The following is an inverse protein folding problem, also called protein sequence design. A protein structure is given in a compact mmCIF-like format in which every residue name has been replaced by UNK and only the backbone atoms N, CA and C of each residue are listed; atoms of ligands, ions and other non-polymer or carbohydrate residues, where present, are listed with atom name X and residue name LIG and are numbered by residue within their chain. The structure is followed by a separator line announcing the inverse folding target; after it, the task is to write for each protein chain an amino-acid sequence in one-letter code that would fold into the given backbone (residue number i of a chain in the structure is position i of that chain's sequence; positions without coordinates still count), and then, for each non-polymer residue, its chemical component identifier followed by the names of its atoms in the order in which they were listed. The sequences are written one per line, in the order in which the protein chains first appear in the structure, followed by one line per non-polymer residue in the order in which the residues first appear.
data_IF_815644293334
#
_entry.id   IF_815644293334
#
_cell.length_a   1.000
_cell.length_b   1.000
_cell.length_c   1.000
_cell.angle_alpha   90.00
_cell.angle_beta   90.00
_cell.angle_gamma   90.00
#
_symmetry.space_group_name_H-M   'P 1'
#
loop_
_entity.id
_entity.type
_entity.pdbx_description
1 polymer ?
#
# COMPACT_ATOMS: atom_id res chain seq x y z
N UNK A 1 -17.82 -11.88 21.32
CA UNK A 1 -18.17 -11.01 20.18
C UNK A 1 -17.25 -10.82 19.49
N UNK A 2 -17.63 -11.78 18.20
CA UNK A 2 -15.84 -11.69 16.95
C UNK A 2 -16.59 -10.42 16.29
N UNK A 3 -15.55 -9.52 15.88
CA UNK A 3 -15.03 -9.19 14.59
C UNK A 3 -15.67 -9.72 13.33
N UNK A 4 -16.52 -8.91 12.63
CA UNK A 4 -16.61 -9.49 11.08
C UNK A 4 -16.20 -8.95 10.38
N UNK A 5 -15.16 -9.39 9.17
CA UNK A 5 -14.72 -8.91 7.94
C UNK A 5 -15.33 -9.52 6.93
N UNK A 6 -15.71 -8.68 5.90
CA UNK A 6 -15.89 -9.25 4.70
C UNK A 6 -15.79 -7.93 3.67
N UNK A 7 -15.15 -8.89 2.40
CA UNK A 7 -14.04 -8.48 1.11
C UNK A 7 -14.12 -9.06 0.39
N UNK A 8 -13.87 -8.67 -0.42
CA UNK A 8 -13.48 -9.09 -2.06
C UNK A 8 -12.31 -8.36 -2.86
N UNK A 9 -11.75 -8.86 -3.68
CA UNK A 9 -10.56 -8.04 -4.54
C UNK A 9 -10.34 -9.01 -5.89
N UNK A 10 -10.40 -8.10 -6.70
CA UNK A 10 -9.59 -8.83 -8.02
C UNK A 10 -7.83 -7.88 -8.48
N UNK A 11 -7.44 -9.15 -9.01
CA UNK A 11 -5.84 -8.65 -9.39
C UNK A 11 -5.46 -9.17 -10.68
N UNK A 12 -5.00 -8.37 -11.49
CA UNK A 12 -5.17 -8.56 -12.53
C UNK A 12 -3.03 -8.19 -13.26
N UNK A 13 -2.33 -8.97 -13.83
CA UNK A 13 -1.06 -8.84 -14.21
C UNK A 13 -0.85 -8.82 -15.61
N UNK A 14 -0.29 -8.35 -16.34
CA UNK A 14 -0.13 -8.78 -18.03
C UNK A 14 1.17 -7.94 -18.52
N UNK A 15 1.93 -8.86 -18.55
CA UNK A 15 3.50 -8.59 -19.47
C UNK A 15 2.91 -7.59 -20.86
N UNK A 16 3.82 -7.07 -21.15
CA UNK A 16 3.83 -6.18 -22.43
C UNK A 16 5.07 -6.44 -22.92
N UNK A 17 4.98 -7.01 -24.37
CA UNK A 17 6.09 -6.98 -24.98
C UNK A 17 7.22 -8.46 -24.29
N UNK A 18 7.85 -8.17 -24.63
CA UNK A 18 9.17 -9.48 -24.88
C UNK A 18 10.34 -8.21 -23.67
N UNK A 19 10.37 -7.73 -23.56
CA UNK A 19 11.50 -6.72 -23.02
C UNK A 19 11.03 -6.89 -20.95
N UNK A 20 9.87 -7.66 -20.59
CA UNK A 20 9.24 -8.00 -19.65
C UNK A 20 9.01 -7.07 -18.85
N UNK A 21 8.86 -5.82 -19.40
CA UNK A 21 7.73 -5.00 -19.11
C UNK A 21 6.56 -5.37 -18.51
N UNK A 22 5.83 -5.27 -17.26
CA UNK A 22 4.61 -5.45 -16.83
C UNK A 22 3.91 -4.61 -16.42
N UNK A 23 2.25 -4.65 -16.45
CA UNK A 23 1.31 -3.95 -15.86
C UNK A 23 0.74 -4.66 -15.11
N UNK A 24 0.15 -3.62 -13.50
CA UNK A 24 -1.05 -5.11 -12.73
C UNK A 24 -1.89 -3.68 -12.25
N UNK A 25 -3.31 -4.71 -12.66
CA UNK A 25 -4.28 -3.38 -12.29
C UNK A 25 -4.75 -4.21 -10.60
N UNK A 26 -5.24 -3.76 -9.73
CA UNK A 26 -5.89 -4.49 -8.68
C UNK A 26 -6.87 -3.65 -8.46
N UNK A 27 -8.36 -4.26 -7.92
CA UNK A 27 -9.38 -3.39 -7.26
C UNK A 27 -9.40 -4.59 -5.82
N UNK A 28 -10.01 -3.76 -4.73
CA UNK A 28 -10.64 -4.31 -3.58
C UNK A 28 -11.59 -3.72 -2.79
N UNK A 29 -12.59 -4.20 -2.12
CA UNK A 29 -13.07 -3.48 -1.19
C UNK A 29 -13.74 -4.61 -0.28
N UNK A 30 -13.76 -3.83 1.08
CA UNK A 30 -13.87 -4.37 2.44
C UNK A 30 -14.85 -4.04 3.49
N UNK A 31 -15.43 -4.44 3.93
CA UNK A 31 -15.89 -4.07 5.30
C UNK A 31 -15.86 -4.42 6.28
N UNK A 32 -15.32 -4.05 7.31
CA UNK A 32 -15.16 -4.16 8.70
C UNK A 32 -16.50 -3.60 10.06
N UNK A 33 -16.55 -4.87 10.53
CA UNK A 33 -17.30 -4.51 11.90
C UNK A 33 -17.11 -4.91 12.90
N UNK A 34 -16.43 -4.11 13.59
CA UNK A 34 -16.11 -4.29 15.35
C UNK A 34 -16.61 -4.84 15.71
N UNK A 35 -16.13 -6.49 17.08
CA UNK A 35 -16.52 -6.88 17.73
C UNK A 35 -16.06 -6.58 18.99
N UNK A 36 -16.99 -6.57 20.11
CA UNK A 36 -16.39 -6.74 21.67
C UNK A 36 -17.61 -5.25 22.46
N UNK A 37 -17.08 -5.21 23.33
CA UNK A 37 -18.02 -4.05 24.12
C UNK A 37 -18.44 -2.69 23.20
N UNK A 38 -17.75 -2.41 21.80
CA UNK A 38 -18.34 -0.83 20.94
C UNK A 38 -18.83 -1.71 19.62
N UNK A 39 -20.00 -3.59 19.68
CA UNK A 39 -21.11 -3.75 18.94
C UNK A 39 -22.31 -3.05 18.86
N UNK A 40 -22.46 -2.27 20.16
CA UNK A 40 -23.42 -0.99 20.67
C UNK A 40 -23.61 0.08 19.91
N UNK A 41 -22.31 0.60 19.72
CA UNK A 41 -22.27 1.85 18.58
C UNK A 41 -22.63 1.37 17.19
N UNK A 42 -22.42 0.52 16.11
CA UNK A 42 -23.26 0.23 15.31
C UNK A 42 -21.82 0.59 14.62
N UNK A 43 -21.07 0.71 14.87
CA UNK A 43 -19.61 1.39 14.02
C UNK A 43 -19.04 0.09 12.67
N UNK A 44 -19.16 0.73 11.48
CA UNK A 44 -18.86 -0.16 9.61
C UNK A 44 -17.62 0.85 9.71
N UNK A 45 -16.93 0.24 9.03
CA UNK A 45 -15.99 0.63 8.02
C UNK A 45 -16.14 0.18 6.83
N UNK A 46 -16.25 0.73 5.51
CA UNK A 46 -15.87 0.80 4.15
C UNK A 46 -14.91 1.15 3.68
N UNK A 47 -13.88 0.28 3.05
CA UNK A 47 -13.03 0.24 2.51
C UNK A 47 -12.89 -0.19 0.89
N UNK A 48 -12.87 0.73 -0.06
CA UNK A 48 -12.47 0.64 -1.22
C UNK A 48 -11.13 1.05 -1.64
N UNK A 49 -9.96 0.01 -2.47
CA UNK A 49 -9.32 0.88 -2.96
C UNK A 49 -8.67 0.27 -4.41
N UNK A 50 -8.06 0.64 -5.42
CA UNK A 50 -7.57 0.50 -6.46
C UNK A 50 -6.21 0.83 -6.38
N UNK A 51 -5.43 -0.05 -7.46
CA UNK A 51 -4.23 0.73 -7.87
C UNK A 51 -3.70 0.25 -9.48
N UNK A 52 -2.93 1.21 -10.14
CA UNK A 52 -2.75 0.27 -11.46
C UNK A 52 -1.21 0.94 -11.12
N UNK A 53 -0.45 -0.19 -11.24
CA UNK A 53 1.17 -0.01 -11.47
C UNK A 53 1.85 -0.73 -13.02
N UNK A 54 3.23 -0.51 -12.95
CA UNK A 54 4.25 -0.73 -14.07
C UNK A 54 4.91 -1.04 -13.74
N UNK A 55 6.00 -2.22 -13.89
CA UNK A 55 7.28 -2.71 -13.67
C UNK A 55 8.11 -3.11 -14.62
N UNK A 56 9.05 -2.45 -14.84
CA UNK A 56 10.08 -3.08 -15.92
C UNK A 56 11.39 -3.37 -15.71
N UNK A 57 12.45 -4.47 -15.70
CA UNK A 57 13.27 -4.79 -15.48
C UNK A 57 14.72 -4.04 -16.41
N UNK A 58 15.54 -3.14 -16.02
CA UNK A 58 16.31 -2.63 -16.42
C UNK A 58 17.20 -2.82 -16.78
N UNK A 59 17.99 -4.30 -15.57
CA UNK A 59 18.88 -5.30 -15.90
C UNK A 59 17.86 -6.37 -15.19
N UNK A 60 18.30 -8.07 -15.79
CA UNK A 60 17.74 -9.18 -15.53
C UNK A 60 18.34 -9.98 -16.11
N UNK A 61 19.64 -10.88 -15.16
CA UNK A 61 20.55 -11.17 -14.83
C UNK A 61 20.50 -12.72 -14.33
N UNK A 62 21.00 -13.78 -14.05
CA UNK A 62 20.97 -14.60 -12.57
C UNK A 62 21.35 -14.18 -11.63
N UNK A 63 22.36 -13.55 -11.60
CA UNK A 63 23.10 -12.67 -10.80
C UNK A 63 22.92 -11.69 -10.22
N UNK A 64 22.10 -10.65 -11.03
CA UNK A 64 21.79 -9.32 -11.14
C UNK A 64 21.12 -9.06 -11.59
N UNK A 65 19.70 -7.89 -11.06
CA UNK A 65 19.05 -7.89 -11.29
C UNK A 65 18.66 -5.94 -10.78
N UNK A 66 17.55 -5.30 -11.96
CA UNK A 66 17.68 -3.43 -11.52
C UNK A 66 15.97 -3.86 -12.21
N UNK A 67 15.46 -3.33 -11.41
CA UNK A 67 13.64 -3.26 -11.14
C UNK A 67 13.11 -2.61 -11.08
N UNK A 68 12.71 -1.39 -12.01
CA UNK A 68 11.94 0.00 -11.68
C UNK A 68 9.98 0.11 -11.52
N UNK A 69 9.50 0.37 -11.26
CA UNK A 69 8.38 0.36 -10.43
C UNK A 69 7.49 1.66 -9.95
N UNK A 70 6.44 1.91 -11.21
CA UNK A 70 5.51 2.98 -10.99
C UNK A 70 4.48 2.50 -10.59
N UNK A 71 3.43 3.02 -9.86
CA UNK A 71 2.33 3.08 -9.24
C UNK A 71 1.61 4.16 -8.68
N UNK A 72 0.30 3.99 -9.10
CA UNK A 72 -0.69 5.33 -8.69
C UNK A 72 -1.72 4.11 -7.92
N UNK A 73 -2.32 4.86 -6.50
CA UNK A 73 -3.13 3.81 -6.21
C UNK A 73 -3.96 5.03 -5.58
N UNK A 74 -5.54 4.58 -5.31
CA UNK A 74 -6.44 5.10 -4.83
C UNK A 74 -6.92 4.50 -3.61
N UNK A 75 -7.35 5.12 -2.54
CA UNK A 75 -8.24 4.38 -1.12
C UNK A 75 -9.79 5.89 -0.69
N UNK A 76 -10.32 4.74 -0.58
CA UNK A 76 -11.43 5.65 -0.27
C UNK A 76 -12.64 4.47 1.21
N UNK A 77 -11.87 5.49 1.96
CA UNK A 77 -12.13 4.81 3.45
C UNK A 77 -13.87 5.69 3.95
N UNK A 78 -14.87 5.01 4.27
CA UNK A 78 -16.26 5.78 4.90
C UNK A 78 -16.66 4.55 6.10
N UNK A 79 -16.01 5.47 7.14
CA UNK A 79 -16.42 4.99 8.77
C UNK A 79 -18.32 5.57 8.74
N UNK A 80 -18.92 5.18 9.46
CA UNK A 80 -20.48 5.08 9.66
C UNK A 80 -20.46 4.70 11.11
N UNK A 81 -21.79 5.08 11.77
CA UNK A 81 -22.43 4.33 13.03
C UNK A 81 -24.03 4.38 12.86
N UNK A 82 -24.63 3.10 13.39
CA UNK A 82 -26.08 3.34 13.76
C UNK A 82 -26.40 3.04 14.37
N UNK A 83 -26.32 3.99 15.36
CA UNK A 83 -26.69 3.74 17.14
C UNK A 83 -27.93 3.78 17.43
N UNK A 84 -28.88 5.05 16.50
CA UNK A 84 -30.35 5.64 16.59
C UNK A 84 -31.46 5.14 15.65
N UNK A 85 -30.56 3.87 14.87
CA UNK A 85 -31.30 3.48 13.52
C UNK A 85 -31.18 4.79 12.42
N UNK A 86 -30.41 5.89 12.42
CA UNK A 86 -30.08 6.39 11.86
C UNK A 86 -28.34 6.85 11.36
N UNK A 87 -27.90 6.03 9.89
CA UNK A 87 -26.98 5.97 9.96
C UNK A 87 -26.18 7.15 9.42
N UNK A 88 -25.26 7.65 10.66
CA UNK A 88 -24.04 8.58 11.02
C UNK A 88 -22.76 8.63 10.33
N UNK A 89 -22.33 9.23 9.61
CA UNK A 89 -20.92 9.40 8.93
C UNK A 89 -20.17 9.95 10.20
N UNK A 90 -19.06 9.17 10.47
CA UNK A 90 -18.13 9.37 11.40
C UNK A 90 -16.86 9.68 10.74
N UNK A 91 -16.70 9.42 9.74
CA UNK A 91 -15.01 10.05 8.55
C UNK A 91 -15.99 9.36 7.23
N UNK A 92 -14.40 10.22 6.59
CA UNK A 92 -14.81 9.75 5.14
C UNK A 92 -13.45 10.39 4.46
N UNK A 93 -12.11 9.13 4.36
CA UNK A 93 -10.99 9.32 3.81
C UNK A 93 -10.83 9.16 2.44
N UNK A 94 -10.16 10.19 2.03
CA UNK A 94 -9.73 9.47 0.09
C UNK A 94 -8.22 10.28 -0.33
N UNK A 95 -7.78 9.11 -0.37
CA UNK A 95 -6.14 9.74 -0.60
C UNK A 95 -5.82 8.56 -1.74
N UNK A 96 -5.23 9.47 -2.80
CA UNK A 96 -4.01 9.15 -3.89
C UNK A 96 -2.76 9.16 -4.00
N UNK A 97 -2.36 8.21 -3.99
CA UNK A 97 -1.10 8.65 -3.74
C UNK A 97 0.12 7.78 -5.39
N UNK A 98 1.17 8.65 -5.81
CA UNK A 98 2.29 7.69 -6.95
C UNK A 98 3.37 7.67 -6.14
N UNK A 99 3.83 6.11 -6.53
CA UNK A 99 4.79 5.83 -5.86
C UNK A 99 6.04 5.26 -7.08
N UNK A 100 7.34 5.48 -6.79
CA UNK A 100 7.95 5.10 -7.89
C UNK A 100 8.68 4.30 -6.66
N UNK A 101 9.23 3.07 -7.08
CA UNK A 101 10.49 2.39 -6.32
C UNK A 101 12.00 1.92 -7.34
N UNK A 102 12.62 1.26 -6.91
CA UNK A 102 13.53 1.11 -7.52
C UNK A 102 14.10 -0.13 -7.17
N UNK A 103 14.26 -1.40 -6.96
CA UNK A 103 14.71 -2.47 -6.48
C UNK A 103 16.19 -3.02 -6.89
N UNK A 104 16.92 -3.40 -6.41
CA UNK A 104 18.60 -3.97 -7.12
C UNK A 104 18.74 -5.56 -5.76
N UNK A 105 19.00 -6.40 -6.92
CA UNK A 105 19.40 -7.40 -6.55
C UNK A 105 20.38 -7.98 -7.00
N UNK A 106 21.54 -9.03 -6.37
CA UNK A 106 23.05 -8.90 -6.74
C UNK A 106 23.60 -10.09 -5.58
N UNK A 107 24.57 -10.65 -6.48
CA UNK A 107 24.81 -11.81 -5.74
C UNK A 107 26.34 -12.29 -6.68
N UNK A 108 27.66 -11.52 -6.05
CA UNK A 108 29.01 -11.46 -6.98
C UNK A 108 29.25 -12.33 -6.23
N UNK A 109 29.44 -12.17 -4.09
CA UNK A 109 30.51 -12.85 -3.15
C UNK A 109 29.10 -13.21 -2.35
N UNK A 110 28.10 -12.96 -2.14
CA UNK A 110 26.88 -12.56 -1.63
C UNK A 110 25.62 -12.32 -1.77
N UNK A 111 24.83 -12.27 -1.32
CA UNK A 111 23.53 -11.77 -2.43
C UNK A 111 23.12 -10.25 -1.58
N UNK A 112 23.65 -9.33 -2.15
CA UNK A 112 22.76 -8.12 -1.52
C UNK A 112 21.13 -7.61 -2.28
N UNK A 113 20.56 -7.23 -1.42
CA UNK A 113 19.26 -6.91 -1.91
C UNK A 113 18.79 -5.34 -1.61
N UNK A 114 18.88 -4.81 -2.19
CA UNK A 114 18.19 -3.22 -2.09
C UNK A 114 16.76 -2.63 -2.67
N UNK A 115 16.12 -2.26 -1.94
CA UNK A 115 14.68 -1.35 -2.36
C UNK A 115 14.76 -0.14 -1.89
N UNK A 116 13.93 0.69 -2.99
CA UNK A 116 13.85 2.05 -2.68
C UNK A 116 12.66 2.73 -3.10
N UNK A 117 11.72 3.09 -2.08
CA UNK A 117 10.34 3.83 -2.91
C UNK A 117 10.50 5.03 -2.65
N UNK A 118 10.02 6.03 -3.19
CA UNK A 118 9.93 7.46 -3.46
C UNK A 118 8.09 7.75 -3.29
N UNK A 119 7.43 8.01 -2.00
CA UNK A 119 5.55 7.74 -2.24
C UNK A 119 5.64 9.36 -1.84
N UNK A 120 4.75 10.06 -2.69
CA UNK A 120 3.49 11.43 -3.05
C UNK A 120 2.37 11.11 -2.60
N UNK A 121 1.72 11.66 -1.92
CA UNK A 121 0.29 11.74 -2.02
C UNK A 121 -0.11 13.01 -2.68
N UNK A 122 -0.93 12.96 -4.12
CA UNK A 122 -1.96 13.47 -5.11
C UNK A 122 -2.95 13.79 -4.11
N UNK A 123 -3.18 15.38 -4.86
CA UNK A 123 -5.06 16.34 -4.70
C UNK A 123 -5.48 16.00 -5.84
N UNK A 124 -5.56 14.78 -5.99
CA UNK A 124 -6.47 13.90 -7.02
C UNK A 124 -7.38 13.08 -6.54
N UNK A 125 -8.71 13.41 -6.30
CA UNK A 125 -10.38 12.73 -5.63
C UNK A 125 -9.41 12.04 -4.53
N UNK A 126 -8.70 13.25 -3.85
CA UNK A 126 -8.02 13.39 -2.75
C UNK A 126 -9.09 13.66 -1.75
N UNK A 127 -8.79 14.02 -0.23
CA UNK A 127 -9.49 15.21 0.90
C UNK A 127 -8.80 15.42 1.83
N UNK A 128 -8.42 16.63 2.04
CA UNK A 128 -7.82 17.29 3.10
C UNK A 128 -8.43 17.61 3.83
N UNK A 129 -7.73 18.05 5.22
CA UNK A 129 -9.11 18.57 6.26
C UNK A 129 -9.36 19.62 6.24
N UNK A 130 -8.62 20.71 5.35
CA UNK A 130 -9.04 22.07 5.05
C UNK A 130 -10.65 21.74 3.72
N UNK A 131 -10.82 21.04 3.69
CA UNK A 131 -12.02 20.38 2.71
C UNK A 131 -12.87 19.64 3.19
N UNK A 132 -12.60 19.14 4.57
CA UNK A 132 -13.56 18.40 5.20
C UNK A 132 -14.58 19.02 6.37
N UNK A 133 -15.22 20.24 5.75
CA UNK A 133 -16.52 21.44 6.41
C UNK A 133 -17.57 20.04 6.89
N UNK A 134 -17.77 19.59 6.19
CA UNK A 134 -19.43 18.64 6.39
C UNK A 134 -18.79 17.51 7.09
N UNK A 135 -17.93 16.79 6.60
CA UNK A 135 -17.85 15.26 7.39
C UNK A 135 -16.20 14.82 7.53
N UNK A 136 -15.99 15.28 8.53
CA UNK A 136 -14.50 15.01 9.43
C UNK A 136 -13.88 14.05 8.53
N UNK A 137 -12.79 13.88 8.62
CA UNK A 137 -11.51 12.78 8.19
C UNK A 137 -11.41 12.37 9.75
N UNK A 138 -10.86 10.98 9.69
CA UNK A 138 -10.47 10.29 10.67
C UNK A 138 -9.32 11.03 11.49
N UNK A 139 -8.49 11.53 10.79
CA UNK A 139 -7.39 12.52 11.32
C UNK A 139 -7.61 14.03 11.21
N UNK A 140 -7.84 14.75 12.23
CA UNK A 140 -8.20 16.17 12.20
C UNK A 140 -7.08 16.93 11.42
N UNK A 141 -5.97 17.02 11.47
CA UNK A 141 -4.93 17.54 10.69
C UNK A 141 -4.41 16.66 9.68
N UNK A 142 -5.62 15.87 8.97
CA UNK A 142 -4.74 15.04 7.75
C UNK A 142 -4.55 15.56 6.49
N UNK A 143 -3.62 15.91 5.95
CA UNK A 143 -2.70 15.99 4.67
C UNK A 143 -3.38 14.69 2.91
N UNK A 144 -3.87 15.16 2.17
CA UNK A 144 -3.86 14.48 1.27
C UNK A 144 -1.95 14.55 0.82
N UNK A 145 -1.06 15.41 1.24
CA UNK A 145 -0.48 15.79 0.12
C UNK A 145 0.60 15.59 0.99
N UNK A 146 1.36 14.91 0.80
CA UNK A 146 2.78 14.26 1.77
C UNK A 146 3.52 13.77 0.92
N UNK A 147 5.15 13.52 1.23
CA UNK A 147 6.60 12.83 0.92
C UNK A 147 6.67 11.88 1.69
N UNK A 148 7.25 10.78 1.22
CA UNK A 148 7.33 9.69 1.80
C UNK A 148 8.64 8.49 1.14
N UNK A 149 9.80 8.75 2.07
CA UNK A 149 10.95 8.29 1.05
C UNK A 149 11.46 7.03 2.43
N UNK A 150 11.18 5.48 1.62
CA UNK A 150 11.63 4.16 2.07
C UNK A 150 12.58 3.42 1.89
N UNK A 151 13.68 3.08 2.42
CA UNK A 151 14.68 2.31 1.64
C UNK A 151 14.81 1.09 3.06
N UNK A 152 14.87 -0.18 2.29
CA UNK A 152 15.26 -1.59 2.63
C UNK A 152 16.03 -1.96 2.15
N UNK A 153 17.12 -2.41 3.17
CA UNK A 153 18.47 -3.26 2.34
C UNK A 153 18.60 -4.19 3.21
N UNK A 154 19.34 -5.56 2.34
CA UNK A 154 19.54 -6.83 3.35
C UNK A 154 20.82 -6.98 2.55
N UNK A 155 21.60 -8.32 3.69
CA UNK A 155 23.11 -8.57 3.04
C UNK A 155 23.10 -9.59 3.24
N UNK A 156 23.31 -10.82 2.25
CA UNK A 156 23.38 -12.38 3.03
C UNK A 156 24.72 -12.93 2.66
N UNK A 157 25.41 -13.99 3.63
CA UNK A 157 26.50 -14.08 2.87
C UNK A 157 26.93 -15.71 3.28
N UNK A 158 27.89 -16.38 2.92
CA UNK A 158 28.15 -17.39 3.76
C UNK A 158 29.46 -17.78 4.25
N UNK A 159 29.15 -17.57 5.99
CA UNK A 159 30.09 -17.55 6.86
C UNK A 159 31.22 -18.81 7.05
N UNK A 160 30.53 -19.90 6.36
CA UNK A 160 31.13 -21.16 6.37
C UNK A 160 30.43 -22.31 5.97
N UNK A 161 30.53 -23.15 5.49
CA UNK A 161 29.84 -24.38 4.72
C UNK A 161 28.86 -24.91 5.28
N UNK A 162 28.12 -24.45 6.44
CA UNK A 162 26.38 -24.36 7.03
C UNK A 162 26.08 -23.04 7.61
N UNK A 163 26.89 -21.80 7.17
CA UNK A 163 25.93 -20.31 8.16
C UNK A 163 25.68 -19.18 7.02
N UNK A 164 24.44 -19.15 7.46
CA UNK A 164 23.99 -18.02 6.75
C UNK A 164 24.15 -16.91 7.20
N UNK A 165 25.06 -15.49 7.73
CA UNK A 165 25.00 -14.30 7.73
C UNK A 165 23.77 -13.50 7.49
N UNK A 166 22.64 -13.20 7.98
CA UNK A 166 21.60 -11.75 7.28
C UNK A 166 21.59 -11.35 7.99
N UNK A 167 21.63 -9.94 7.07
CA UNK A 167 21.88 -8.53 8.18
C UNK A 167 20.77 -7.91 7.67
N UNK A 168 19.75 -7.09 7.49
CA UNK A 168 18.60 -6.29 6.89
C UNK A 168 19.02 -4.76 8.00
N UNK A 169 18.66 -4.17 6.85
CA UNK A 169 18.23 -1.89 7.64
C UNK A 169 16.99 -2.04 6.78
N UNK A 170 15.95 -1.10 7.71
CA UNK A 170 14.74 -0.60 7.42
C UNK A 170 14.61 0.44 7.71
N UNK A 171 14.07 1.62 6.68
CA UNK A 171 13.48 2.65 7.58
C UNK A 171 12.78 3.54 6.91
#
# INVERSE_FOLDING_TARGET
SSVTIRGGGLSFTYPLGDDGLKTNLSYSESMTRPGGDIVSLGIESNMKSGSFGITYPLILRKDLSWTLRGNISWIDELQQTNTTGVDQILSHDRLTSLRIGLSFFGCPVGCIYFDSELSRGLDIASRSASEAVDIPLSRTSGTSQYHHFRVNSSCSFDVFNNYLMKIGFGG
#
